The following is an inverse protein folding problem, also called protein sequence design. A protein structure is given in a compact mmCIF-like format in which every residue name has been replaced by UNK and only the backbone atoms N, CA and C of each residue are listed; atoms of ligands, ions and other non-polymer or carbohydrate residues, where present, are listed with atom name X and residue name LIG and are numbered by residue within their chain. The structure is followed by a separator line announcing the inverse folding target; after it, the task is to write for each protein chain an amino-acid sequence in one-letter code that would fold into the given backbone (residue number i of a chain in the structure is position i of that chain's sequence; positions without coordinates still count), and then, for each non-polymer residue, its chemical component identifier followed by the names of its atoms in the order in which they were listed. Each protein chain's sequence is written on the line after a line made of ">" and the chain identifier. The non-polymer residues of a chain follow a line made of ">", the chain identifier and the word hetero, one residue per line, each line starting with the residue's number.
data_IF_375746192859
#
_entry.id   IF_375746192859
#
_cell.length_a   1.000
_cell.length_b   1.000
_cell.length_c   1.000
_cell.angle_alpha   90.00
_cell.angle_beta   90.00
_cell.angle_gamma   90.00
#
_symmetry.space_group_name_H-M   'P 1'
#
loop_
_entity.id
_entity.type
_entity.pdbx_description
1 polymer ?
#
# COMPACT_ATOMS: atom_id res chain seq x y z
N UNK A 1 -39.11 15.20 18.49
CA UNK A 1 -38.78 13.63 18.61
C UNK A 1 -37.86 13.57 19.93
N UNK A 2 -38.56 12.21 20.35
CA UNK A 2 -37.97 11.82 21.75
C UNK A 2 -36.16 11.22 21.72
N UNK A 3 -35.85 11.73 22.63
CA UNK A 3 -34.36 12.12 22.99
C UNK A 3 -33.71 10.79 22.73
N UNK A 4 -34.49 9.73 23.02
CA UNK A 4 -33.87 8.15 22.65
C UNK A 4 -33.34 8.06 21.31
N UNK A 5 -34.49 8.81 20.63
CA UNK A 5 -34.70 8.45 18.95
C UNK A 5 -33.50 9.45 18.11
N UNK A 6 -32.80 10.81 19.37
CA UNK A 6 -31.80 11.81 18.66
C UNK A 6 -30.46 11.11 19.33
N UNK A 7 -30.13 10.30 19.98
CA UNK A 7 -29.32 9.64 20.73
C UNK A 7 -29.26 8.37 19.60
N UNK A 8 -30.05 7.68 19.33
CA UNK A 8 -29.94 6.38 18.52
C UNK A 8 -29.25 7.05 16.70
N UNK A 9 -29.82 7.55 16.24
CA UNK A 9 -29.53 8.51 15.23
C UNK A 9 -28.19 9.50 15.39
N UNK A 10 -28.02 9.42 16.39
CA UNK A 10 -26.31 10.09 16.83
C UNK A 10 -25.71 9.09 16.52
N UNK A 11 -25.54 7.98 17.64
CA UNK A 11 -24.40 6.24 17.19
C UNK A 11 -24.50 5.51 16.27
N UNK A 12 -25.72 5.72 15.50
CA UNK A 12 -25.81 4.99 14.12
C UNK A 12 -24.78 6.23 12.99
N UNK A 13 -24.84 7.60 13.40
CA UNK A 13 -23.73 8.47 12.19
C UNK A 13 -22.30 8.07 12.95
N UNK A 14 -22.50 8.22 14.10
CA UNK A 14 -20.74 7.85 14.76
C UNK A 14 -20.37 5.98 14.27
N UNK A 15 -21.31 5.07 14.41
CA UNK A 15 -21.09 4.11 13.58
C UNK A 15 -20.67 3.99 12.38
N UNK A 16 -21.55 4.54 11.11
CA UNK A 16 -21.02 5.08 9.97
C UNK A 16 -20.08 5.81 9.42
N UNK A 17 -19.62 6.49 10.61
CA UNK A 17 -17.98 7.25 10.46
C UNK A 17 -16.71 6.36 10.51
N UNK A 18 -16.80 5.73 11.66
CA UNK A 18 -16.27 4.65 11.96
C UNK A 18 -15.61 3.39 10.93
N UNK A 19 -16.67 3.15 10.86
CA UNK A 19 -16.76 1.89 9.73
C UNK A 19 -16.42 2.44 8.54
N UNK A 20 -16.61 3.61 8.14
CA UNK A 20 -16.21 4.36 6.35
C UNK A 20 -14.54 4.83 6.79
N UNK A 21 -14.02 4.72 7.70
CA UNK A 21 -12.78 5.09 8.63
C UNK A 21 -11.87 3.58 8.03
N UNK A 22 -12.55 3.43 8.78
CA UNK A 22 -11.71 1.55 8.99
C UNK A 22 -11.84 0.89 7.52
N UNK A 23 -12.57 1.13 6.82
CA UNK A 23 -13.12 0.70 5.30
C UNK A 23 -11.68 1.37 4.31
N UNK A 24 -11.97 2.91 4.93
CA UNK A 24 -11.32 3.35 3.79
C UNK A 24 -9.76 3.60 4.30
N UNK A 25 -9.34 2.64 5.86
CA UNK A 25 -7.51 2.61 6.08
C UNK A 25 -7.34 1.15 5.53
N UNK A 26 -8.20 -0.07 5.54
CA UNK A 26 -8.23 -0.74 4.67
C UNK A 26 -7.25 -1.00 3.14
N UNK A 27 -8.64 -0.01 2.85
CA UNK A 27 -8.38 -0.29 0.81
C UNK A 27 -7.11 0.70 0.54
N UNK A 28 -7.00 1.86 1.42
CA UNK A 28 -5.90 2.66 1.22
C UNK A 28 -4.28 1.71 1.62
N UNK A 29 -4.37 0.63 2.05
CA UNK A 29 -3.37 -0.03 3.09
C UNK A 29 -3.57 -1.30 1.45
N UNK A 30 -4.19 -2.15 1.24
CA UNK A 30 -4.37 -2.83 -0.46
C UNK A 30 -3.90 -1.97 -1.02
N UNK A 31 -4.35 -0.77 -1.66
CA UNK A 31 -3.70 -0.67 -2.81
C UNK A 31 -2.23 -0.08 -2.62
N UNK A 32 -1.65 0.56 -1.10
CA UNK A 32 -0.30 0.48 -1.16
C UNK A 32 0.45 -0.31 -1.61
N UNK A 33 0.01 -1.58 -0.85
CA UNK A 33 0.91 -3.15 -0.87
C UNK A 33 0.71 -3.44 -2.72
N UNK A 34 -0.44 -2.83 -3.22
CA UNK A 34 -0.15 -2.95 -4.99
C UNK A 34 0.72 -2.76 -5.56
N UNK A 35 0.40 -1.46 -5.24
CA UNK A 35 1.76 -0.82 -5.40
C UNK A 35 3.13 -0.20 -5.55
N UNK A 36 3.37 -1.00 -4.16
CA UNK A 36 4.56 -1.58 -4.26
C UNK A 36 5.18 -2.64 -4.44
N UNK A 37 4.29 -4.21 -4.99
CA UNK A 37 4.14 -4.93 -5.57
C UNK A 37 4.41 -4.80 -7.22
N UNK A 38 4.13 -3.86 -7.25
CA UNK A 38 4.30 -3.63 -8.91
C UNK A 38 4.94 -3.22 -9.24
N UNK A 39 5.62 -2.24 -8.36
CA UNK A 39 6.85 -1.86 -8.29
C UNK A 39 8.02 -2.35 -8.54
N UNK A 40 7.90 -3.37 -7.55
CA UNK A 40 9.07 -4.37 -7.21
C UNK A 40 9.29 -5.68 -8.68
N UNK A 41 8.36 -6.00 -9.01
CA UNK A 41 8.21 -6.49 -10.25
C UNK A 41 8.64 -6.10 -11.45
N UNK A 42 8.21 -4.59 -11.44
CA UNK A 42 8.92 -4.21 -12.71
C UNK A 42 10.37 -3.75 -12.68
N UNK A 43 10.99 -3.59 -11.32
CA UNK A 43 12.00 -3.62 -10.95
C UNK A 43 13.03 -5.39 -11.32
N UNK A 44 12.63 -6.49 -10.63
CA UNK A 44 12.88 -7.69 -10.80
C UNK A 44 12.97 -7.72 -12.52
N UNK A 45 11.60 -7.54 -13.75
CA UNK A 45 12.26 -7.19 -14.51
C UNK A 45 12.95 -6.99 -15.66
N UNK A 46 13.09 -5.61 -15.32
CA UNK A 46 14.78 -4.75 -15.75
C UNK A 46 15.52 -5.03 -15.20
N UNK A 47 15.89 -5.79 -14.10
CA UNK A 47 17.39 -6.43 -13.59
C UNK A 47 17.46 -7.78 -14.58
N UNK A 48 16.27 -8.46 -14.53
CA UNK A 48 16.36 -9.69 -15.69
C UNK A 48 16.75 -9.41 -17.03
N UNK A 49 16.19 -8.66 -17.50
CA UNK A 49 16.68 -7.61 -18.83
C UNK A 49 18.13 -7.10 -18.96
N UNK A 50 18.59 -7.13 -18.19
CA UNK A 50 20.00 -5.88 -18.20
C UNK A 50 20.85 -7.26 -17.31
N UNK A 51 20.53 -8.13 -16.94
CA UNK A 51 21.74 -9.03 -16.18
C UNK A 51 22.00 -8.93 -14.98
N UNK A 52 21.48 -8.13 -14.44
CA UNK A 52 21.58 -8.04 -13.03
C UNK A 52 21.04 -9.19 -11.94
N UNK A 53 20.67 -10.02 -12.41
CA UNK A 53 20.04 -11.38 -11.65
C UNK A 53 20.84 -11.51 -10.49
N UNK A 54 22.04 -11.71 -10.18
CA UNK A 54 22.80 -11.68 -9.13
C UNK A 54 22.14 -10.74 -7.63
N UNK A 55 21.61 -9.66 -8.21
CA UNK A 55 21.14 -8.71 -6.96
C UNK A 55 19.48 -8.68 -6.69
N UNK A 56 18.69 -9.77 -7.60
CA UNK A 56 17.39 -10.18 -7.38
C UNK A 56 17.45 -10.66 -6.03
N UNK A 57 17.85 -11.60 -5.99
CA UNK A 57 18.18 -12.49 -4.39
C UNK A 57 18.37 -11.30 -3.58
N UNK A 58 19.16 -10.69 -3.56
CA UNK A 58 19.15 -9.47 -2.72
C UNK A 58 18.69 -8.23 -2.73
N UNK A 59 17.23 -8.32 -3.14
CA UNK A 59 16.17 -6.95 -3.17
C UNK A 59 15.79 -6.88 -1.80
N UNK A 60 15.89 -7.90 -0.57
CA UNK A 60 15.72 -7.64 0.79
C UNK A 60 16.23 -6.68 1.43
N UNK A 61 17.81 -6.44 0.94
CA UNK A 61 18.60 -5.50 1.90
C UNK A 61 18.14 -4.18 0.60
N UNK A 62 17.77 -2.98 1.94
CA UNK A 62 17.10 -1.81 1.40
C UNK A 62 17.96 -1.17 1.03
N UNK A 63 19.64 -1.25 1.04
CA UNK A 63 20.38 -0.61 -0.07
C UNK A 63 20.68 -1.07 -1.31
N UNK A 64 20.22 -2.43 -1.92
CA UNK A 64 20.76 -3.20 -2.73
C UNK A 64 19.32 -2.38 -3.85
N UNK A 65 17.98 -2.70 -2.96
CA UNK A 65 16.81 -2.82 -3.49
C UNK A 65 16.98 -0.73 -3.75
N UNK A 66 17.27 -0.04 -3.13
CA UNK A 66 17.59 1.32 -3.58
C UNK A 66 18.44 1.70 -4.32
N UNK A 67 19.58 1.12 -4.52
CA UNK A 67 20.61 1.02 -5.22
C UNK A 67 19.85 0.94 -6.92
N UNK A 68 19.35 -0.47 -6.84
CA UNK A 68 18.77 -0.53 -8.34
C UNK A 68 17.21 0.10 -8.84
N UNK A 69 16.25 0.84 -7.89
CA UNK A 69 15.72 1.73 -8.32
C UNK A 69 15.96 2.71 -8.68
N UNK A 70 17.08 3.58 -8.73
CA UNK A 70 17.96 4.63 -8.91
C UNK A 70 18.76 4.42 -9.99
N UNK A 71 19.22 3.27 -10.37
CA UNK A 71 19.93 2.51 -11.64
C UNK A 71 19.04 2.61 -12.65
N UNK A 72 17.60 2.54 -12.32
CA UNK A 72 16.22 2.47 -13.52
C UNK A 72 15.68 3.22 -13.37
N UNK A 73 16.11 4.49 -12.43
CA UNK A 73 15.31 5.52 -12.76
C UNK A 73 13.74 5.47 -11.94
N UNK A 74 13.53 4.60 -11.22
CA UNK A 74 12.22 3.89 -10.76
C UNK A 74 11.92 4.56 -9.21
N UNK A 75 11.66 5.83 -9.06
CA UNK A 75 11.34 6.80 -7.79
C UNK A 75 9.41 6.24 -8.00
#
# INVERSE_FOLDING_TARGET
>A
MCKAMEEWAEELREEGKSAGMKEGMKKGELRGMQKAKESTLKLVAKMSENGDTEYIARLMEPEVYRRMMDKYGME
#
